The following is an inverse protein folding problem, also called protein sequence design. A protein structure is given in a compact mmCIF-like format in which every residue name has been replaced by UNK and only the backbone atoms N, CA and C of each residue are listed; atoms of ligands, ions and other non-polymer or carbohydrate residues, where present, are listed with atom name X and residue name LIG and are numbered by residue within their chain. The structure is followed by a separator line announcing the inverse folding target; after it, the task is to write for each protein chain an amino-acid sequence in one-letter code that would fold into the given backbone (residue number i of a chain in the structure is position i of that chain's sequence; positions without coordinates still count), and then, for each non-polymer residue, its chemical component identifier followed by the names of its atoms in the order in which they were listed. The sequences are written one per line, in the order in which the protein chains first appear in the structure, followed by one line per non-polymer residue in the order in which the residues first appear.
data_IF_993781683174
#
_entry.id   IF_993781683174
#
_cell.length_a   1.000
_cell.length_b   1.000
_cell.length_c   1.000
_cell.angle_alpha   90.00
_cell.angle_beta   90.00
_cell.angle_gamma   90.00
#
_symmetry.space_group_name_H-M   'P 1'
#
loop_
_entity.id
_entity.type
_entity.pdbx_description
1 polymer ?
#
# COMPACT_ATOMS: atom_id res chain seq x y z
N UNK A 1 -21.99 22.92 8.93
CA UNK A 1 -20.97 21.26 8.59
C UNK A 1 -20.06 21.39 7.59
N UNK A 2 -21.26 21.63 5.92
CA UNK A 2 -19.56 22.37 4.88
C UNK A 2 -18.54 22.69 5.27
N UNK A 3 -18.70 23.72 6.61
CA UNK A 3 -17.41 24.68 6.51
C UNK A 3 -16.11 23.82 7.30
N UNK A 4 -16.87 23.13 8.45
CA UNK A 4 -16.21 21.91 9.12
C UNK A 4 -15.38 21.28 7.93
N UNK A 5 -16.20 20.87 7.08
CA UNK A 5 -15.07 19.86 6.07
C UNK A 5 -14.57 20.97 4.90
N UNK A 6 -14.64 22.08 4.67
CA UNK A 6 -13.84 22.71 4.46
C UNK A 6 -12.64 23.25 4.74
N UNK A 7 -12.95 23.27 6.32
CA UNK A 7 -11.45 24.06 7.01
C UNK A 7 -10.83 22.74 7.16
N UNK A 8 -11.09 21.45 6.95
CA UNK A 8 -10.23 20.54 7.26
C UNK A 8 -9.52 20.05 5.73
N UNK A 9 -10.37 20.04 4.75
CA UNK A 9 -10.08 20.61 3.36
C UNK A 9 -8.58 21.33 2.90
N UNK A 10 -8.91 22.77 3.54
CA UNK A 10 -8.16 23.57 3.49
C UNK A 10 -6.54 23.25 3.96
N UNK A 11 -6.35 22.44 5.14
CA UNK A 11 -5.30 22.01 5.61
C UNK A 11 -4.66 20.64 5.00
N UNK A 12 -5.31 20.23 4.47
CA UNK A 12 -4.96 18.99 3.27
C UNK A 12 -4.92 19.62 1.81
N UNK A 13 -5.54 20.94 1.20
CA UNK A 13 -5.63 21.06 0.12
C UNK A 13 -4.57 21.95 -0.32
N UNK A 14 -3.28 21.29 -0.65
CA UNK A 14 -2.27 22.22 -0.83
C UNK A 14 -1.00 20.53 -0.96
N UNK A 15 -1.10 19.81 -1.90
CA UNK A 15 -0.21 19.30 -3.00
C UNK A 15 -0.69 17.95 -3.17
N UNK A 16 -0.98 17.66 -4.37
CA UNK A 16 -0.86 16.30 -4.77
C UNK A 16 0.75 16.29 -4.87
N UNK A 17 1.59 16.26 -4.06
CA UNK A 17 2.62 15.64 -3.67
C UNK A 17 3.23 14.06 -4.47
N UNK A 18 4.55 14.11 -5.06
CA UNK A 18 4.67 12.59 -5.43
C UNK A 18 4.78 11.78 -3.94
N UNK A 19 5.65 12.77 -2.81
CA UNK A 19 5.70 12.29 -1.62
C UNK A 19 4.47 11.96 -0.64
N UNK A 20 3.02 12.50 -1.33
CA UNK A 20 2.20 12.09 -0.34
C UNK A 20 1.50 10.69 -1.37
N UNK A 21 1.81 10.46 -2.94
CA UNK A 21 1.50 9.26 -3.55
C UNK A 21 2.35 7.92 -3.29
N UNK A 22 3.64 8.22 -2.81
CA UNK A 22 4.47 7.03 -2.54
C UNK A 22 4.96 6.97 -0.84
N UNK A 23 5.08 8.00 -0.41
CA UNK A 23 5.35 8.42 1.53
C UNK A 23 4.44 7.49 1.94
N UNK A 24 5.05 7.32 3.44
CA UNK A 24 4.50 6.40 4.12
C UNK A 24 4.30 7.59 5.41
N UNK A 25 2.99 7.73 5.62
CA UNK A 25 2.89 8.88 7.07
C UNK A 25 2.78 8.01 8.33
N UNK A 26 2.78 8.51 9.57
CA UNK A 26 2.86 7.70 10.83
C UNK A 26 2.00 7.25 11.73
N UNK A 27 1.07 6.82 10.54
CA UNK A 27 -0.51 6.13 11.13
C UNK A 27 -0.58 4.88 9.96
N UNK A 28 -0.06 4.87 8.46
CA UNK A 28 0.34 3.87 7.65
C UNK A 28 1.66 3.01 8.05
N UNK A 29 1.43 1.90 7.94
CA UNK A 29 2.52 0.70 8.07
C UNK A 29 2.93 0.18 6.51
N UNK A 30 2.30 0.34 5.58
CA UNK A 30 2.40 -0.06 4.37
C UNK A 30 1.96 0.43 2.81
N UNK A 31 2.19 0.58 1.86
CA UNK A 31 1.94 1.30 0.53
C UNK A 31 1.94 -0.08 -0.04
N UNK A 32 0.90 -0.30 -1.23
CA UNK A 32 1.25 -0.65 -2.77
C UNK A 32 0.56 -0.27 -3.47
N UNK A 33 1.54 0.08 -5.08
CA UNK A 33 1.11 0.70 -6.44
C UNK A 33 0.93 -0.38 -6.69
N UNK A 34 -0.61 -0.21 -7.23
CA UNK A 34 -0.95 -1.66 -8.44
C UNK A 34 -1.45 -0.61 -9.30
N UNK A 35 -1.30 -1.54 -10.67
CA UNK A 35 -1.40 -0.74 -12.58
C UNK A 35 -3.08 -1.48 -12.54
N UNK A 36 -3.92 -1.12 -13.33
CA UNK A 36 -5.06 -1.64 -13.49
C UNK A 36 -5.74 -0.59 -14.95
N UNK A 37 -6.19 -1.49 -15.72
CA UNK A 37 -7.00 -0.72 -16.81
C UNK A 37 -8.19 -0.39 -16.31
N UNK A 38 -8.54 1.02 -16.51
CA UNK A 38 -10.01 1.46 -16.22
C UNK A 38 -10.76 0.67 -16.29
N UNK A 39 -11.30 0.30 -17.40
CA UNK A 39 -12.29 -0.87 -17.54
C UNK A 39 -12.34 -1.95 -16.78
N UNK A 40 -11.51 -2.32 -16.13
CA UNK A 40 -11.33 -3.43 -14.84
C UNK A 40 -11.39 -2.92 -13.46
N UNK A 41 -11.37 -1.38 -13.39
CA UNK A 41 -11.19 -0.92 -11.95
C UNK A 41 -12.40 -1.01 -11.07
N UNK A 42 -12.52 -1.57 -10.27
CA UNK A 42 -13.74 -1.42 -9.07
C UNK A 42 -12.99 -1.84 -8.02
N UNK A 43 -13.39 -0.57 -7.48
CA UNK A 43 -12.80 -0.42 -5.42
C UNK A 43 -13.34 -1.41 -4.94
N UNK A 44 -14.88 -1.81 -4.95
CA UNK A 44 -15.21 -2.54 -4.37
C UNK A 44 -14.38 -3.94 -4.19
N UNK A 45 -13.70 -4.34 -5.52
CA UNK A 45 -13.09 -5.40 -5.40
C UNK A 45 -11.21 -5.25 -4.61
N UNK A 46 -11.07 -4.58 -4.87
CA UNK A 46 -9.64 -4.39 -4.06
C UNK A 46 -10.13 -4.22 -2.79
N UNK A 47 -10.74 -3.54 -1.92
CA UNK A 47 -11.66 -3.42 -0.94
C UNK A 47 -11.59 -4.66 -0.28
N UNK A 48 -11.99 -5.68 -0.97
CA UNK A 48 -12.37 -6.82 -0.66
C UNK A 48 -11.22 -7.55 -0.30
N UNK A 49 -9.94 -7.82 -1.27
CA UNK A 49 -9.21 -8.54 -1.02
C UNK A 49 -7.86 -8.34 -0.21
N UNK A 50 -8.33 -6.54 -0.14
CA UNK A 50 -7.34 -5.84 1.18
C UNK A 50 -8.04 -6.33 2.55
N UNK A 51 -9.37 -6.30 2.65
CA UNK A 51 -9.96 -7.11 3.94
C UNK A 51 -9.86 -8.20 4.19
N UNK A 52 -9.80 -9.01 3.36
CA UNK A 52 -9.91 -10.39 3.28
C UNK A 52 -8.47 -10.92 3.51
N UNK A 53 -7.38 -10.16 3.42
CA UNK A 53 -5.81 -10.23 3.64
C UNK A 53 -5.98 -9.48 5.59
N UNK A 54 -6.90 -9.37 5.99
CA UNK A 54 -7.19 -8.82 7.66
C UNK A 54 -6.64 -7.47 7.47
N UNK A 55 -6.52 -6.71 6.54
CA UNK A 55 -5.96 -5.67 6.51
C UNK A 55 -6.83 -4.47 6.19
N UNK A 56 -6.84 -3.15 6.71
CA UNK A 56 -7.64 -1.99 6.32
C UNK A 56 -6.93 -0.78 5.42
N UNK A 57 -7.65 -0.29 4.29
CA UNK A 57 -7.36 0.36 3.63
C UNK A 57 -7.07 1.98 4.90
N UNK A 58 -6.31 2.48 4.86
CA UNK A 58 -5.59 3.55 5.22
C UNK A 58 -5.67 5.05 4.45
N UNK A 59 -5.16 4.81 3.17
CA UNK A 59 -5.89 5.41 2.42
C UNK A 59 -5.47 5.02 1.09
N UNK A 60 -6.36 5.44 -0.18
CA UNK A 60 -5.84 5.70 -1.46
C UNK A 60 -5.66 6.89 -2.47
N UNK A 61 -5.38 6.74 -3.10
CA UNK A 61 -4.77 7.61 -4.21
C UNK A 61 -5.17 6.71 -5.87
N UNK A 62 -5.71 7.65 -6.52
CA UNK A 62 -5.92 6.82 -7.80
C UNK A 62 -5.68 8.41 -8.63
N UNK A 63 -4.37 7.96 -9.66
CA UNK A 63 -3.89 8.14 -10.29
C UNK A 63 -4.18 8.02 -12.13
N UNK A 64 -5.16 8.51 -13.01
CA UNK A 64 -4.79 8.25 -14.47
C UNK A 64 -3.58 8.47 -15.10
N UNK A 65 -3.44 7.83 -15.75
CA UNK A 65 -2.24 7.88 -16.70
C UNK A 65 -2.64 8.34 -17.66
N UNK A 66 -1.31 9.46 -18.17
CA UNK A 66 -1.97 10.05 -19.67
C UNK A 66 -2.43 8.98 -20.74
N UNK A 67 -2.59 8.05 -21.16
CA UNK A 67 -2.86 7.01 -22.03
C UNK A 67 -4.48 7.08 -22.22
N UNK A 68 -4.80 8.25 -20.52
CA UNK A 68 -6.34 7.36 -20.31
C UNK A 68 -7.16 6.23 -19.96
N UNK A 69 -6.43 5.16 -20.33
CA UNK A 69 -6.79 3.87 -20.20
C UNK A 69 -6.24 2.90 -18.94
N UNK A 70 -5.78 3.55 -18.30
CA UNK A 70 -4.34 2.83 -17.15
C UNK A 70 -4.52 3.65 -16.03
N UNK A 71 -4.79 3.38 -15.13
CA UNK A 71 -4.92 3.87 -13.94
C UNK A 71 -3.83 2.97 -12.74
N UNK A 72 -2.97 3.61 -11.93
CA UNK A 72 -2.50 3.51 -11.04
C UNK A 72 -2.74 4.02 -9.48
N UNK A 73 -3.08 2.73 -8.60
CA UNK A 73 -3.87 3.23 -7.43
C UNK A 73 -2.36 2.48 -6.65
N UNK A 74 -2.38 3.99 -5.80
CA UNK A 74 -1.22 3.86 -4.69
C UNK A 74 -2.77 3.68 -3.14
N UNK A 75 -2.46 2.31 -2.69
CA UNK A 75 -3.26 1.63 -1.21
C UNK A 75 -2.22 1.76 0.14
N UNK A 76 -2.22 2.95 0.88
CA UNK A 76 -1.82 2.73 2.11
C UNK A 76 -2.65 1.99 3.17
N UNK A 77 -2.21 0.86 3.75
CA UNK A 77 -2.56 0.14 4.44
C UNK A 77 -1.94 0.04 6.15
N UNK A 78 -2.65 -0.79 7.06
CA UNK A 78 -2.32 -0.67 8.29
C UNK A 78 -1.16 -1.86 8.89
N UNK A 79 -0.97 -2.92 7.82
CA UNK A 79 -0.58 -3.92 7.56
C UNK A 79 1.50 -3.54 7.67
N UNK A 80 2.00 -4.50 8.49
CA UNK A 80 3.22 -4.46 8.67
C UNK A 80 4.28 -5.15 7.90
N UNK A 81 3.50 -6.12 7.42
CA UNK A 81 3.62 -7.08 6.43
C UNK A 81 2.66 -7.09 4.81
N UNK A 82 2.74 -6.97 4.25
CA UNK A 82 1.76 -6.83 2.83
C UNK A 82 1.95 -8.37 2.21
N UNK A 83 3.21 -9.32 2.24
CA UNK A 83 3.72 -10.11 1.62
C UNK A 83 2.70 -10.85 1.58
N UNK A 84 1.52 -11.53 2.21
CA UNK A 84 0.07 -12.25 1.82
C UNK A 84 -0.98 -11.28 1.27
N UNK A 85 -1.10 -10.49 1.14
CA UNK A 85 -1.58 -9.49 0.13
C UNK A 85 -1.20 -9.56 -1.38
N UNK A 86 0.06 -8.94 -1.44
CA UNK A 86 0.55 -9.14 -2.62
C UNK A 86 0.49 -10.58 -3.46
N UNK A 87 0.53 -11.56 -3.07
CA UNK A 87 0.35 -12.73 -2.90
C UNK A 87 -1.28 -13.18 -3.76
N UNK A 88 -2.21 -12.27 -3.00
CA UNK A 88 -3.37 -12.31 -2.96
C UNK A 88 -3.62 -11.60 -4.19
N UNK A 89 -3.21 -9.82 -4.67
CA UNK A 89 -3.31 -9.18 -5.94
C UNK A 89 -2.34 -10.02 -7.08
N UNK A 90 -1.72 -10.45 -7.11
CA UNK A 90 -1.34 -11.21 -8.30
C UNK A 90 -2.11 -12.75 -8.24
N UNK A 91 -2.64 -13.03 -7.30
CA UNK A 91 -3.76 -14.42 -8.03
C UNK A 91 -4.76 -13.89 -8.28
N UNK A 92 -5.82 -12.19 -8.07
CA UNK A 92 -6.58 -11.56 -9.04
C UNK A 92 -6.07 -11.47 -10.30
N UNK A 93 -4.73 -10.88 -10.57
CA UNK A 93 -4.32 -10.44 -11.78
C UNK A 93 -3.84 -8.95 -11.68
N UNK A 94 -3.84 -8.62 -10.50
CA UNK A 94 -3.85 -7.00 -10.20
C UNK A 94 -2.15 -6.65 -10.77
N UNK A 95 -1.88 -6.04 -11.39
CA UNK A 95 -0.52 -5.57 -11.69
C UNK A 95 0.60 -4.86 -10.86
N UNK A 96 1.19 -5.26 -9.60
CA UNK A 96 2.14 -4.69 -8.86
C UNK A 96 2.94 -4.29 -9.63
N UNK A 97 3.05 -2.48 -9.00
CA UNK A 97 4.43 -1.90 -9.85
C UNK A 97 5.40 -1.94 -8.49
N UNK A 98 4.85 -1.56 -7.46
CA UNK A 98 5.55 -0.93 -6.18
C UNK A 98 4.72 -1.80 -4.96
N UNK A 99 6.19 -1.63 -3.98
CA UNK A 99 5.09 -1.98 -2.28
C UNK A 99 6.57 -1.28 -1.17
N UNK A 100 5.98 -0.79 -0.39
CA UNK A 100 6.79 -0.08 0.74
C UNK A 100 6.35 -0.71 2.02
N UNK A 101 7.20 -1.51 3.11
CA UNK A 101 6.69 -1.53 4.47
C UNK A 101 7.37 -0.72 5.19
N UNK A 102 6.90 -0.25 6.34
CA UNK A 102 7.70 0.26 7.54
C UNK A 102 8.48 -0.81 7.92
N UNK A 103 9.82 -1.03 8.43
CA UNK A 103 10.37 -1.57 9.20
C UNK A 103 10.00 -2.02 10.54
N UNK A 104 9.07 -3.21 10.73
CA UNK A 104 8.64 -3.67 11.74
C UNK A 104 9.45 -4.54 12.27
N UNK A 105 9.11 -4.71 13.04
CA UNK A 105 9.93 -5.98 14.27
C UNK A 105 10.60 -7.42 13.69
N UNK A 106 9.24 -7.83 13.16
CA UNK A 106 9.19 -9.11 12.55
C UNK A 106 10.42 -8.83 11.31
N UNK A 107 11.07 -8.33 10.53
CA UNK A 107 12.30 -8.06 9.74
C UNK A 107 13.67 -8.62 10.40
N UNK A 108 14.14 -7.85 11.38
CA UNK A 108 14.49 -7.83 12.49
C UNK A 108 14.79 -9.56 13.34
N UNK A 109 13.35 -9.99 13.37
CA UNK A 109 13.39 -10.88 13.78
C UNK A 109 13.81 -12.52 12.88
N UNK A 110 13.00 -11.90 12.15
CA UNK A 110 13.95 -13.15 10.54
C UNK A 110 15.08 -12.82 10.51
N UNK A 111 15.78 -11.48 10.32
CA UNK A 111 17.65 -11.59 10.07
C UNK A 111 18.02 -12.24 11.03
N UNK A 112 17.63 -11.88 12.19
CA UNK A 112 18.13 -12.02 13.43
C UNK A 112 18.63 -14.43 13.38
N UNK A 113 17.22 -14.70 13.20
CA UNK A 113 16.86 -16.15 13.17
C UNK A 113 18.01 -16.57 11.88
N UNK A 114 18.18 -15.80 10.91
CA UNK A 114 19.05 -16.25 9.73
C UNK A 114 20.25 -16.23 10.42
N UNK A 115 20.78 -14.79 10.89
CA UNK A 115 22.28 -14.75 11.58
C UNK A 115 22.57 -15.56 12.60
N UNK A 116 21.64 -15.95 13.75
CA UNK A 116 22.13 -17.54 14.26
C UNK A 116 22.06 -18.48 13.36
N UNK A 117 21.02 -19.10 11.91
CA UNK A 117 21.54 -19.99 11.42
C UNK A 117 22.96 -19.84 10.94
N UNK A 118 22.97 -18.91 10.18
CA UNK A 118 24.57 -18.73 9.51
C UNK A 118 25.79 -18.93 10.55
N UNK A 119 25.34 -18.37 11.72
CA UNK A 119 26.49 -18.84 13.14
C UNK A 119 26.92 -20.17 13.37
N UNK A 120 25.56 -20.47 13.34
CA UNK A 120 26.04 -22.43 13.41
C UNK A 120 26.16 -23.46 12.69
N UNK A 121 26.06 -22.85 11.42
CA UNK A 121 26.62 -22.91 9.82
C UNK A 121 28.27 -22.62 10.02
N UNK A 122 28.69 -21.89 9.96
CA UNK A 122 29.60 -21.39 10.24
C UNK A 122 30.95 -21.68 11.57
N UNK A 123 30.62 -22.64 12.23
CA UNK A 123 31.21 -23.35 13.32
C UNK A 123 31.61 -24.40 13.26
#
# INVERSE_FOLDING_TARGET
MKDFITHQIEKQSLSFTAESFLGLSDTENSLVLVEIPLADYTLTEIARIVESNNARVMNLFVLPVADGNTLILSIKLNLLDVSPLLMSLERFNYKVLHYEMKEGSVTDTHKERLDELLYYLSM
#
